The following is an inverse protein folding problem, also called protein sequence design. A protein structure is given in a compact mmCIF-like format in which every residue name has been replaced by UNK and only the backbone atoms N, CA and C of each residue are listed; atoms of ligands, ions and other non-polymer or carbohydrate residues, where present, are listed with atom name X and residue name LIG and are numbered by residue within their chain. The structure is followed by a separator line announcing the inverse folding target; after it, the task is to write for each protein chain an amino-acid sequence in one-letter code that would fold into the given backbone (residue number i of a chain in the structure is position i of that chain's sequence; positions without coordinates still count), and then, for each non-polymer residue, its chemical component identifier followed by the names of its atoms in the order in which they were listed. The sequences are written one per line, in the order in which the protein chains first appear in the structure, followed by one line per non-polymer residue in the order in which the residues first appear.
data_IF_948434173422
#
_entry.id   IF_948434173422
#
_cell.length_a   1.000
_cell.length_b   1.000
_cell.length_c   1.000
_cell.angle_alpha   90.00
_cell.angle_beta   90.00
_cell.angle_gamma   90.00
#
_symmetry.space_group_name_H-M   'P 1'
#
loop_
_entity.id
_entity.type
_entity.pdbx_description
1 polymer ?
#
# COMPACT_ATOMS: atom_id res chain seq x y z
N UNK A 1 -8.75 2.84 -7.17
CA UNK A 1 -7.20 2.88 -6.98
C UNK A 1 -6.73 1.71 -6.56
N UNK A 2 -6.91 0.48 -5.62
CA UNK A 2 -6.37 -0.16 -5.05
C UNK A 2 -6.45 -1.48 -6.18
N UNK A 3 -7.22 -1.68 -7.48
CA UNK A 3 -6.67 -2.67 -8.58
C UNK A 3 -5.68 -1.94 -9.58
N UNK A 4 -5.54 -1.06 -9.85
CA UNK A 4 -4.46 0.01 -10.14
C UNK A 4 -3.53 0.07 -9.77
N UNK A 5 -3.00 -0.12 -8.50
CA UNK A 5 -1.85 -0.36 -7.53
C UNK A 5 -1.24 -1.83 -7.23
N UNK A 6 -2.25 -2.89 -7.41
CA UNK A 6 -1.99 -4.26 -7.13
C UNK A 6 -2.16 -5.58 -8.63
N UNK A 7 -2.90 -4.46 -8.71
CA UNK A 7 -3.64 -5.63 -10.33
C UNK A 7 -2.88 -5.11 -11.60
N UNK A 8 -3.21 -4.37 -11.89
CA UNK A 8 -2.85 -3.26 -13.29
C UNK A 8 -1.29 -3.40 -13.75
N UNK A 9 -0.76 -4.05 -14.60
CA UNK A 9 0.46 -4.25 -15.08
C UNK A 9 1.23 -3.40 -16.09
N UNK A 10 0.29 -2.86 -16.40
CA UNK A 10 1.13 -1.30 -17.81
C UNK A 10 0.08 -0.12 -16.51
N UNK A 11 0.46 0.83 -17.76
CA UNK A 11 0.67 2.25 -17.23
C UNK A 11 -0.89 2.41 -16.21
N UNK A 12 -0.84 3.71 -15.06
CA UNK A 12 -2.02 3.81 -14.63
C UNK A 12 -2.64 4.68 -15.99
N UNK A 13 -3.61 4.85 -16.49
CA UNK A 13 -4.17 5.76 -17.15
C UNK A 13 -4.04 7.26 -16.33
N UNK A 14 -3.62 8.36 -17.29
CA UNK A 14 -3.17 9.30 -17.13
C UNK A 14 -4.23 10.62 -16.29
N UNK A 15 -5.46 10.46 -16.69
CA UNK A 15 -6.82 11.13 -15.98
C UNK A 15 -7.07 10.14 -14.66
N UNK A 16 -6.60 8.88 -14.32
CA UNK A 16 -6.88 8.56 -13.38
C UNK A 16 -5.70 9.11 -12.36
N UNK A 17 -4.34 9.12 -12.84
CA UNK A 17 -3.52 9.78 -12.08
C UNK A 17 -3.62 10.12 -10.68
N UNK A 18 -3.95 12.41 -10.68
CA UNK A 18 -4.40 12.88 -9.88
C UNK A 18 -5.46 12.04 -8.67
N UNK A 19 -6.33 11.47 -8.60
CA UNK A 19 -6.99 10.24 -7.81
C UNK A 19 -6.02 9.64 -7.24
N UNK A 20 -4.96 8.76 -7.15
CA UNK A 20 -4.16 8.50 -6.77
C UNK A 20 -3.64 8.90 -5.39
N UNK A 21 -3.36 10.31 -5.19
CA UNK A 21 -2.50 10.79 -3.75
C UNK A 21 -1.57 9.97 -3.74
N UNK A 22 -0.98 10.14 -2.03
CA UNK A 22 0.19 9.18 -1.98
C UNK A 22 0.27 7.66 -1.92
N UNK A 23 -0.69 7.00 -2.72
CA UNK A 23 -1.06 5.88 -2.14
C UNK A 23 -0.20 4.76 -3.52
N UNK A 24 0.97 4.38 -2.66
CA UNK A 24 1.45 2.98 -3.85
C UNK A 24 1.20 1.64 -4.12
N UNK A 25 0.36 1.19 -2.56
CA UNK A 25 -0.23 0.11 -2.56
C UNK A 25 -1.32 -0.30 -1.76
N UNK A 26 -2.77 -0.62 -2.37
CA UNK A 26 -3.48 -0.68 -1.79
C UNK A 26 -4.21 0.62 -1.96
N UNK A 27 -5.61 0.18 -0.91
CA UNK A 27 -6.41 1.52 -0.98
C UNK A 27 -7.48 1.42 0.21
N UNK A 28 -7.48 1.97 1.35
CA UNK A 28 -8.34 1.63 2.40
C UNK A 28 -9.29 2.68 2.86
N UNK A 29 -9.33 3.44 1.74
CA UNK A 29 -10.86 5.09 2.00
C UNK A 29 -12.02 4.47 2.14
N UNK A 30 -12.33 3.28 1.66
CA UNK A 30 -13.83 2.70 1.95
C UNK A 30 -13.81 2.12 3.35
N UNK A 31 -12.64 1.81 3.50
CA UNK A 31 -12.87 1.09 4.85
C UNK A 31 -12.42 2.53 6.09
N UNK A 32 -11.93 3.07 6.03
CA UNK A 32 -12.02 4.83 6.56
C UNK A 32 -12.90 5.48 6.74
N UNK A 33 -14.03 5.49 6.21
CA UNK A 33 -14.91 6.15 5.75
C UNK A 33 -16.01 5.20 6.65
N UNK A 34 -15.85 4.22 6.98
CA UNK A 34 -17.05 3.42 6.88
C UNK A 34 -17.55 3.29 8.70
N UNK A 35 -18.60 3.41 9.06
CA UNK A 35 -19.21 3.62 9.95
C UNK A 35 -18.78 2.89 11.03
N UNK A 36 -19.04 1.45 10.23
CA UNK A 36 -19.19 0.33 11.10
C UNK A 36 -17.58 0.09 11.64
N UNK A 37 -16.50 0.50 10.87
CA UNK A 37 -15.37 0.08 11.32
C UNK A 37 -14.80 0.69 12.58
N UNK A 38 -15.46 1.98 12.95
CA UNK A 38 -14.84 2.82 14.45
C UNK A 38 -16.01 2.51 15.50
N UNK A 39 -17.28 1.49 15.25
CA UNK A 39 -17.96 0.88 16.45
C UNK A 39 -17.49 0.00 16.78
N UNK A 40 -17.13 0.46 18.08
CA UNK A 40 -16.45 -0.73 19.37
C UNK A 40 -17.93 -1.68 19.32
N UNK A 41 -17.36 -3.23 18.99
CA UNK A 41 -18.08 -4.19 18.71
C UNK A 41 -17.70 -4.89 19.78
N UNK A 42 -17.23 -4.62 20.94
CA UNK A 42 -16.79 -5.44 22.40
C UNK A 42 -14.90 -5.88 22.07
N UNK A 43 -14.79 -6.70 23.19
CA UNK A 43 -13.52 -6.95 22.93
C UNK A 43 -12.22 -7.28 22.10
N UNK A 44 -12.79 -7.26 20.63
CA UNK A 44 -11.35 -7.27 19.64
C UNK A 44 -11.20 -5.58 19.29
N UNK A 45 -10.26 -5.41 19.85
CA UNK A 45 -9.64 -3.51 19.12
C UNK A 45 -10.20 -3.62 17.21
N UNK A 46 -10.85 -2.92 16.99
CA UNK A 46 -11.69 -2.55 15.65
C UNK A 46 -10.70 -2.30 14.40
N UNK A 47 -9.18 -2.12 14.64
CA UNK A 47 -8.16 -2.07 13.89
C UNK A 47 -6.84 -3.23 13.63
N UNK A 48 -7.27 -4.10 14.89
CA UNK A 48 -6.16 -5.05 14.89
C UNK A 48 -7.25 -6.75 14.70
N UNK A 49 -7.15 -7.09 13.83
CA UNK A 49 -7.18 -8.54 13.41
C UNK A 49 -6.22 -9.56 14.07
N UNK A 50 -6.75 -10.30 14.85
CA UNK A 50 -5.93 -11.54 15.81
C UNK A 50 -5.34 -12.28 14.71
N UNK A 51 -5.45 -11.92 13.53
CA UNK A 51 -5.02 -13.18 12.48
C UNK A 51 -3.91 -12.01 11.90
N UNK A 52 -3.14 -11.06 11.87
CA UNK A 52 -2.31 -9.94 11.71
C UNK A 52 -1.48 -9.35 12.59
N UNK A 53 -1.04 -9.18 12.94
CA UNK A 53 0.96 -8.98 13.76
C UNK A 53 1.04 -7.51 13.47
N UNK A 54 1.40 -6.54 14.42
CA UNK A 54 2.12 -5.22 14.02
C UNK A 54 2.97 -5.60 12.67
N UNK A 55 2.25 -4.69 11.98
CA UNK A 55 3.59 -4.08 10.64
C UNK A 55 4.30 -3.14 10.86
N UNK A 56 5.65 -3.15 10.74
CA UNK A 56 6.82 -2.72 11.26
C UNK A 56 6.51 -1.20 10.38
N UNK A 57 6.42 -0.15 10.88
CA UNK A 57 6.64 1.42 10.27
C UNK A 57 7.44 1.48 9.19
N UNK A 58 8.42 0.62 8.96
CA UNK A 58 9.47 0.88 7.47
C UNK A 58 8.57 0.05 6.62
N UNK A 59 7.56 -0.48 6.93
CA UNK A 59 6.86 -1.33 5.63
C UNK A 59 5.97 -0.51 5.47
N UNK A 60 5.18 0.04 6.26
CA UNK A 60 3.67 0.90 5.86
C UNK A 60 3.89 2.18 6.03
N UNK A 61 4.92 2.99 5.65
CA UNK A 61 4.62 4.12 5.42
C UNK A 61 6.32 4.63 5.12
N UNK A 62 7.01 4.16 4.33
CA UNK A 62 7.94 4.24 3.96
C UNK A 62 8.13 5.73 2.88
N UNK A 63 8.94 6.69 2.98
CA UNK A 63 8.67 8.13 1.98
C UNK A 63 9.23 7.83 0.71
N UNK A 64 8.59 8.33 -0.79
CA UNK A 64 8.49 8.12 -1.63
C UNK A 64 9.47 8.53 -2.50
N UNK A 65 10.51 9.45 -1.99
CA UNK A 65 12.19 9.23 -2.62
C UNK A 65 12.89 8.04 -2.39
N UNK A 66 12.84 7.70 -0.60
CA UNK A 66 13.50 6.08 -0.45
C UNK A 66 12.59 5.34 -1.16
N UNK A 67 11.37 5.26 -1.75
CA UNK A 67 10.83 4.08 -2.85
C UNK A 67 11.23 4.42 -3.93
N UNK A 68 11.56 5.51 -4.57
CA UNK A 68 11.93 5.88 -5.80
C UNK A 68 13.52 5.64 -6.39
N UNK A 69 14.41 5.74 -5.35
CA UNK A 69 15.81 5.16 -4.94
C UNK A 69 15.90 3.54 -5.22
N UNK A 70 15.16 2.91 -4.74
CA UNK A 70 14.92 1.42 -4.88
C UNK A 70 15.48 0.84 -5.43
N UNK A 71 16.35 -0.46 -5.11
CA UNK A 71 16.94 -1.64 -6.36
C UNK A 71 16.25 -2.39 -5.62
N UNK A 72 16.37 -3.88 -6.81
CA UNK A 72 16.04 -5.00 -5.93
C UNK A 72 16.28 -5.77 -4.96
N UNK A 73 17.65 -6.05 -4.70
CA UNK A 73 17.85 -5.84 -3.28
C UNK A 73 17.42 -5.40 -1.82
N UNK A 74 16.95 -4.08 -2.12
CA UNK A 74 16.45 -3.47 -1.14
C UNK A 74 15.08 -3.36 -1.17
N UNK A 75 14.02 -4.14 -2.41
CA UNK A 75 12.74 -4.01 -2.91
C UNK A 75 12.69 -5.46 -1.57
N UNK A 76 13.71 -6.35 -2.16
CA UNK A 76 13.25 -8.08 -1.28
C UNK A 76 13.36 -7.83 -0.11
N UNK A 77 14.91 -7.07 0.27
CA UNK A 77 14.89 -6.87 2.09
C UNK A 77 14.05 -6.84 2.93
N UNK A 78 13.01 -5.13 2.36
CA UNK A 78 12.15 -4.68 2.91
C UNK A 78 10.64 -5.46 2.60
N UNK A 79 10.28 -6.04 1.62
CA UNK A 79 8.93 -6.47 1.37
C UNK A 79 8.88 -7.97 1.00
N UNK A 80 9.93 -8.53 1.60
CA UNK A 80 9.56 -10.21 1.85
C UNK A 80 8.92 -10.75 2.79
N UNK A 81 8.10 -11.13 2.45
CA UNK A 81 6.99 -11.94 3.24
C UNK A 81 6.05 -11.44 3.66
N UNK A 82 6.20 -9.74 2.67
CA UNK A 82 4.94 -9.07 2.91
C UNK A 82 3.76 -9.32 1.32
N UNK A 83 2.36 -8.60 1.49
CA UNK A 83 1.43 -8.98 0.31
C UNK A 83 2.62 -7.91 -0.45
N UNK A 84 2.71 -6.89 -0.57
CA UNK A 84 3.47 -5.89 -1.78
C UNK A 84 4.37 -6.32 -2.31
N UNK A 85 5.43 -7.72 -2.02
CA UNK A 85 6.39 -8.62 -2.67
C UNK A 85 5.41 -9.09 -4.00
N UNK A 86 4.30 -9.42 -4.18
CA UNK A 86 3.42 -9.95 -4.73
C UNK A 86 3.42 -8.88 -6.19
N UNK A 87 3.87 -7.47 -6.15
CA UNK A 87 3.81 -6.54 -7.29
C UNK A 87 5.40 -6.78 -7.82
N UNK A 88 6.11 -6.78 -6.97
CA UNK A 88 7.57 -6.68 -7.53
C UNK A 88 7.99 -5.04 -7.50
N UNK A 89 8.97 -4.68 -7.84
CA UNK A 89 10.36 -3.45 -7.50
C UNK A 89 9.48 -2.50 -8.96
N UNK A 90 9.09 -2.63 -10.09
CA UNK A 90 8.63 -2.37 -11.08
C UNK A 90 7.36 -1.68 -11.21
N UNK A 91 6.46 -2.67 -10.69
CA UNK A 91 5.07 -1.68 -10.22
C UNK A 91 5.21 -0.92 -9.18
N UNK A 92 6.09 -1.54 -7.81
CA UNK A 92 6.22 -0.40 -6.98
C UNK A 92 6.78 1.06 -7.28
N UNK A 93 7.95 1.07 -8.44
CA UNK A 93 8.26 2.56 -8.60
C UNK A 93 7.50 2.94 -9.65
N UNK A 94 6.47 2.27 -10.29
CA UNK A 94 5.81 3.04 -11.04
C UNK A 94 4.59 3.53 -10.24
N UNK A 95 3.71 3.12 -9.05
CA UNK A 95 3.04 3.77 -8.35
C UNK A 95 3.96 4.69 -7.23
N UNK A 96 4.97 4.13 -6.69
CA UNK A 96 5.60 5.81 -6.45
C UNK A 96 5.89 7.08 -7.34
N UNK A 97 6.27 6.86 -8.15
CA UNK A 97 6.42 7.51 -9.61
C UNK A 97 5.03 8.81 -9.78
N UNK A 98 4.11 7.85 -9.91
CA UNK A 98 2.35 8.38 -10.18
C UNK A 98 2.18 9.33 -8.55
N UNK A 99 2.43 8.84 -7.36
CA UNK A 99 2.49 9.34 -6.04
C UNK A 99 3.16 10.66 -5.78
N UNK A 100 4.32 10.80 -6.40
CA UNK A 100 5.38 11.84 -6.06
C UNK A 100 4.57 13.20 -6.98
#
# INVERSE_FOLDING_TARGET
ISYLTIELKGEIPKDLRPMMGQRVYGCDVCQQVCPWNGFDWGDTPSHASPLFGPVAPSVSTPPLPDLLAMDEGAFQQRFAGTAVARIGLARMLRNAAVAA
#
